data_IF_052110740142
#
_entry.id   IF_052110740142
#
_cell.length_a   1.000
_cell.length_b   1.000
_cell.length_c   1.000
_cell.angle_alpha   90.00
_cell.angle_beta   90.00
_cell.angle_gamma   90.00
#
_symmetry.space_group_name_H-M   'P 1'
#
loop_
_entity.id
_entity.type
_entity.pdbx_description
1 polymer ?
#
# COMPACT_ATOMS: atom_id res chain seq x y z
N UNK A 1 -5.51 9.50 -21.82
CA UNK A 1 -6.37 8.00 -22.09
C UNK A 1 -5.65 6.75 -21.67
N UNK A 2 -4.60 6.53 -22.10
CA UNK A 2 -3.22 5.73 -21.42
C UNK A 2 -3.14 5.96 -20.75
N UNK A 3 -2.61 7.05 -19.82
CA UNK A 3 -2.20 7.03 -18.70
C UNK A 3 -3.10 6.47 -17.33
N UNK A 4 -4.47 6.57 -17.96
CA UNK A 4 -5.99 6.41 -17.24
C UNK A 4 -5.49 4.54 -17.04
N UNK A 5 -5.58 3.76 -18.03
CA UNK A 5 -4.83 2.40 -18.13
C UNK A 5 -3.86 2.26 -17.38
N UNK A 6 -2.92 3.41 -17.13
CA UNK A 6 -1.79 2.64 -16.03
C UNK A 6 -2.45 2.69 -14.52
N UNK A 7 -2.78 3.94 -14.31
CA UNK A 7 -3.61 4.01 -12.91
C UNK A 7 -4.29 2.89 -12.62
N UNK A 8 -5.21 2.51 -13.47
CA UNK A 8 -6.13 1.29 -13.20
C UNK A 8 -5.29 -0.10 -12.98
N UNK A 9 -4.23 -0.38 -13.98
CA UNK A 9 -3.35 -1.56 -13.52
C UNK A 9 -3.31 -1.07 -12.24
N UNK A 10 -2.21 -0.45 -11.65
CA UNK A 10 -1.37 0.15 -10.51
C UNK A 10 -2.68 -0.21 -9.14
N UNK A 11 -3.62 0.38 -9.10
CA UNK A 11 -4.74 -0.12 -8.78
C UNK A 11 -5.01 -1.33 -8.14
N UNK A 12 -5.32 -1.88 -9.30
CA UNK A 12 -5.48 -3.57 -9.40
C UNK A 12 -4.01 -4.28 -8.69
N UNK A 13 -2.99 -3.70 -8.69
CA UNK A 13 -1.82 -4.57 -8.09
C UNK A 13 -1.86 -3.93 -6.82
N UNK A 14 -2.10 -2.68 -5.66
CA UNK A 14 -2.66 -2.20 -4.70
C UNK A 14 -3.61 -3.36 -3.95
N UNK A 15 -4.90 -3.28 -4.51
CA UNK A 15 -5.61 -4.18 -4.40
C UNK A 15 -5.65 -5.54 -4.15
N UNK A 16 -4.91 -6.22 -5.10
CA UNK A 16 -4.27 -7.75 -5.38
C UNK A 16 -3.69 -6.98 -3.86
N UNK A 17 -2.15 -6.83 -3.82
CA UNK A 17 -1.38 -6.57 -2.23
C UNK A 17 -2.18 -6.67 -0.87
N UNK A 18 -3.59 -5.79 -1.07
CA UNK A 18 -4.37 -5.50 -0.03
C UNK A 18 -4.80 -7.22 0.60
N UNK A 19 -5.37 -7.71 -0.18
CA UNK A 19 -5.78 -8.63 -0.45
C UNK A 19 -5.15 -10.28 -0.32
N UNK A 20 -4.22 -10.34 -0.75
CA UNK A 20 -3.42 -11.34 -1.15
C UNK A 20 -2.64 -11.84 0.12
N UNK A 21 -1.69 -10.88 0.87
CA UNK A 21 -0.94 -11.29 2.27
C UNK A 21 -2.39 -11.60 3.06
N UNK A 22 -2.22 -12.86 3.74
CA UNK A 22 -2.96 -13.41 4.76
C UNK A 22 -2.42 -13.94 5.59
N UNK A 23 -2.87 -14.63 7.18
CA UNK A 23 -2.50 -15.15 8.37
C UNK A 23 -1.57 -16.61 7.63
N UNK A 24 -2.26 -17.45 6.50
CA UNK A 24 -1.31 -18.46 6.13
C UNK A 24 -0.15 -18.65 5.25
N UNK A 25 0.02 -17.03 4.61
CA UNK A 25 0.94 -16.91 3.58
C UNK A 25 1.82 -15.87 4.11
N UNK A 26 1.49 -15.01 5.29
CA UNK A 26 2.33 -13.95 5.73
C UNK A 26 4.10 -14.48 5.48
N UNK A 27 3.95 -15.19 6.49
CA UNK A 27 5.25 -16.18 6.49
C UNK A 27 6.69 -16.16 5.21
N UNK A 28 5.83 -16.13 3.97
CA UNK A 28 6.51 -15.86 2.66
C UNK A 28 6.40 -14.34 2.03
N UNK A 29 5.07 -14.14 2.21
CA UNK A 29 5.13 -13.05 1.42
C UNK A 29 5.30 -11.39 1.97
N UNK A 30 5.08 -11.54 3.59
CA UNK A 30 5.42 -10.24 4.06
C UNK A 30 7.29 -10.17 4.45
N UNK A 31 7.44 -9.21 4.22
CA UNK A 31 8.95 -8.61 4.23
C UNK A 31 8.82 -7.81 5.37
N UNK A 32 10.20 -8.78 6.29
CA UNK A 32 10.31 -8.60 7.59
C UNK A 32 9.81 -9.40 8.36
N UNK A 33 8.40 -9.60 8.30
CA UNK A 33 8.18 -11.13 8.68
C UNK A 33 8.41 -12.49 8.74
N UNK A 34 8.77 -12.85 7.50
CA UNK A 34 9.26 -13.50 6.67
C UNK A 34 10.98 -14.24 7.14
N UNK A 35 11.89 -12.93 7.47
CA UNK A 35 13.06 -12.91 7.65
C UNK A 35 13.05 -12.83 9.52
N UNK A 36 12.09 -12.72 10.23
CA UNK A 36 11.70 -13.10 11.57
C UNK A 36 11.85 -14.66 11.91
N UNK A 37 12.96 -14.87 13.04
CA UNK A 37 12.79 -16.03 13.42
C UNK A 37 11.48 -16.48 14.38
N UNK A 38 11.64 -17.99 14.64
CA UNK A 38 9.98 -18.45 15.48
C UNK A 38 9.64 -17.61 16.39
N UNK A 39 10.57 -17.19 17.63
CA UNK A 39 10.08 -16.55 18.72
C UNK A 39 9.97 -14.77 18.50
N UNK A 40 10.97 -14.15 17.36
CA UNK A 40 10.06 -12.97 17.05
C UNK A 40 8.84 -12.89 16.72
N UNK A 41 8.33 -13.95 15.90
CA UNK A 41 7.03 -13.88 14.94
C UNK A 41 6.16 -13.98 16.05
N UNK A 42 6.42 -14.95 17.44
CA UNK A 42 5.41 -15.40 18.54
C UNK A 42 5.12 -14.13 18.96
N UNK A 43 5.42 -13.04 19.19
CA UNK A 43 5.87 -11.71 19.69
C UNK A 43 5.36 -10.54 18.81
N UNK A 44 4.97 -10.84 17.27
CA UNK A 44 4.74 -9.96 16.25
C UNK A 44 2.95 -10.03 16.11
N UNK A 45 2.24 -9.05 16.24
CA UNK A 45 0.59 -8.56 16.58
C UNK A 45 0.51 -8.61 14.58
N UNK A 46 0.93 -10.06 14.19
CA UNK A 46 0.27 -10.27 12.99
C UNK A 46 -1.22 -9.76 12.47
N UNK A 47 -2.07 -10.01 13.19
CA UNK A 47 -3.40 -10.01 13.56
C UNK A 47 -3.96 -8.41 13.16
N UNK A 48 -3.26 -7.57 13.86
CA UNK A 48 -3.96 -6.01 13.50
C UNK A 48 -3.00 -5.61 12.72
N UNK A 49 -1.82 -6.50 12.42
CA UNK A 49 -0.44 -5.79 10.98
C UNK A 49 -1.52 -5.94 10.07
N UNK A 50 -1.78 -7.46 9.71
CA UNK A 50 -2.60 -7.40 8.38
C UNK A 50 -4.12 -6.43 8.25
N UNK A 51 -5.07 -6.04 9.57
CA UNK A 51 -6.03 -5.31 9.30
C UNK A 51 -5.37 -3.82 8.90
N UNK A 52 -4.13 -3.62 9.62
CA UNK A 52 -3.52 -2.36 9.01
C UNK A 52 -3.14 -2.25 7.78
N UNK A 53 -2.49 -3.20 6.99
CA UNK A 53 -2.03 -3.27 5.62
C UNK A 53 -2.60 -3.51 4.90
N UNK A 54 -4.53 -3.77 4.94
CA UNK A 54 -5.30 -4.10 4.28
C UNK A 54 -5.61 -2.87 4.35
N UNK A 55 -6.15 -1.68 5.38
CA UNK A 55 -5.83 -0.70 5.05
C UNK A 55 -5.41 0.51 4.52
N UNK A 56 -4.25 -0.04 4.66
CA UNK A 56 -3.06 1.43 4.11
C UNK A 56 -3.24 1.41 2.44
N UNK A 57 -2.97 -0.29 2.07
CA UNK A 57 -3.56 -0.46 0.23
C UNK A 57 -5.15 0.42 0.18
N UNK A 58 -5.68 -0.73 0.47
CA UNK A 58 -7.29 -0.18 0.38
C UNK A 58 -6.78 1.73 0.78
N UNK A 59 -6.84 2.14 1.02
CA UNK A 59 -6.48 3.79 1.35
C UNK A 59 -5.70 4.62 0.30
N UNK A 60 -4.67 3.53 0.12
CA UNK A 60 -3.37 4.20 -0.61
C UNK A 60 -4.19 4.46 -2.18
N UNK A 61 -4.77 3.06 -2.74
CA UNK A 61 -5.64 3.26 -3.87
C UNK A 61 -6.74 4.23 -4.22
N UNK A 62 -8.28 4.28 -3.46
CA UNK A 62 -8.59 5.08 -3.03
C UNK A 62 -8.19 6.48 -3.31
N UNK A 63 -7.38 7.00 -2.19
CA UNK A 63 -6.59 8.62 -2.20
C UNK A 63 -5.99 8.76 -3.17
N UNK A 64 -5.11 7.51 -4.22
CA UNK A 64 -4.11 8.03 -5.32
C UNK A 64 -5.46 8.65 -6.39
N UNK A 65 -6.12 7.68 -6.77
CA UNK A 65 -6.81 7.36 -7.62
C UNK A 65 -7.62 9.05 -7.40
N UNK A 66 -8.71 9.42 -6.48
CA UNK A 66 -9.10 10.52 -6.60
C UNK A 66 -7.99 11.67 -6.82
N UNK A 67 -6.94 11.54 -6.32
CA UNK A 67 -5.94 12.84 -6.89
C UNK A 67 -5.67 12.94 -8.21
N UNK A 68 -6.01 11.94 -8.98
CA UNK A 68 -4.94 11.82 -10.40
C UNK A 68 -6.12 12.47 -11.15
N UNK A 69 -7.42 11.77 -10.91
CA UNK A 69 -8.81 12.13 -11.29
C UNK A 69 -8.97 13.68 -11.11
N UNK A 70 -8.51 13.93 -10.26
CA UNK A 70 -9.23 15.61 -9.68
C UNK A 70 -7.57 16.59 -10.40
N UNK A 71 -6.50 15.90 -10.11
CA UNK A 71 -5.38 16.62 -10.84
C UNK A 71 -5.54 16.88 -12.86
N UNK A 72 -6.00 15.56 -13.20
CA UNK A 72 -6.16 15.48 -14.32
C UNK A 72 -7.21 16.42 -15.05
N UNK A 73 -7.82 16.85 -14.55
CA UNK A 73 -9.49 17.94 -14.86
C UNK A 73 -8.95 18.94 -14.69
N UNK A 74 -7.74 19.69 -13.67
CA UNK A 74 -6.90 20.90 -13.33
C UNK A 74 -6.09 21.02 -14.50
N UNK A 75 -5.35 19.92 -14.79
CA UNK A 75 -3.80 20.39 -15.34
C UNK A 75 -3.67 19.25 -15.98
N UNK A 76 -2.59 19.68 -17.01
CA UNK A 76 -2.37 18.71 -18.35
C UNK A 76 -1.80 17.38 -17.61
N UNK A 77 -1.87 16.03 -18.64
CA UNK A 77 -1.61 14.55 -18.30
C UNK A 77 -0.13 14.58 -17.97
N UNK A 78 0.80 15.06 -17.95
CA UNK A 78 2.00 15.25 -17.33
C UNK A 78 1.91 15.48 -16.27
N UNK A 79 1.86 16.51 -15.94
CA UNK A 79 1.56 17.47 -14.84
C UNK A 79 0.61 16.50 -13.72
N UNK A 80 -0.48 15.90 -14.47
CA UNK A 80 -1.19 15.25 -13.28
C UNK A 80 -0.66 13.78 -13.09
N UNK A 81 0.31 13.52 -13.98
CA UNK A 81 0.88 11.99 -13.66
C UNK A 81 1.66 12.02 -12.74
N UNK A 82 2.38 13.18 -12.72
CA UNK A 82 3.72 13.81 -11.45
C UNK A 82 3.17 14.16 -9.97
N UNK A 83 1.94 14.91 -10.00
CA UNK A 83 1.38 14.74 -8.83
C UNK A 83 1.06 13.36 -8.14
N UNK A 84 0.42 12.43 -9.36
CA UNK A 84 -0.51 11.38 -8.80
C UNK A 84 0.96 10.56 -8.21
N UNK A 85 2.21 10.49 -8.99
CA UNK A 85 3.01 9.80 -8.47
C UNK A 85 3.71 10.53 -7.30
N UNK A 86 4.05 11.55 -6.76
CA UNK A 86 4.14 11.86 -5.65
C UNK A 86 3.05 11.52 -4.30
N UNK A 87 1.60 11.42 -4.84
CA UNK A 87 0.87 11.13 -3.90
C UNK A 87 0.86 9.65 -3.35
N UNK A 88 1.39 8.57 -4.52
CA UNK A 88 1.83 7.33 -4.26
C UNK A 88 2.56 7.12 -2.94
N UNK A 89 3.88 8.10 -3.44
CA UNK A 89 5.16 7.90 -2.02
C UNK A 89 5.06 8.31 -1.02
N UNK A 90 3.81 9.60 -0.73
CA UNK A 90 4.02 10.92 0.88
C UNK A 90 3.70 9.56 1.99
N UNK A 91 3.00 8.15 1.62
CA UNK A 91 2.07 7.65 2.65
C UNK A 91 3.36 6.69 2.91
N UNK A 92 4.27 5.90 2.29
CA UNK A 92 5.16 5.36 2.88
C UNK A 92 5.82 5.30 4.39
N UNK A 93 6.85 6.70 4.39
CA UNK A 93 7.53 6.98 5.91
C UNK A 93 6.21 6.93 6.71
N UNK A 94 5.39 7.18 6.82
CA UNK A 94 3.86 7.00 7.86
C UNK A 94 3.68 5.53 8.14
N UNK A 95 3.59 4.78 6.91
CA UNK A 95 3.04 3.01 7.04
C UNK A 95 4.61 2.87 7.48
N UNK A 96 5.47 2.78 7.74
CA UNK A 96 7.13 2.29 7.81
C UNK A 96 7.05 2.59 9.51
N UNK A 97 6.77 3.96 10.14
CA UNK A 97 6.74 4.34 11.44
C UNK A 97 5.26 3.60 11.79
N UNK A 98 4.47 3.83 11.45
CA UNK A 98 2.95 2.93 12.26
C UNK A 98 3.17 1.80 11.99
N UNK A 99 3.76 0.77 11.44
CA UNK A 99 4.09 -0.46 11.17
C UNK A 99 5.18 -0.99 12.60
N UNK A 100 5.98 -0.42 12.62
CA UNK A 100 7.17 -0.33 14.02
C UNK A 100 6.04 -0.79 15.39
N UNK A 101 5.04 -0.18 15.41
CA UNK A 101 4.24 -0.62 16.24
C UNK A 101 3.52 -2.37 16.60
N UNK A 102 3.90 -3.27 15.85
CA UNK A 102 3.19 -4.38 15.78
C UNK A 102 4.32 -5.09 15.96
N UNK A 103 6.25 -5.03 15.81
CA UNK A 103 6.61 -5.79 16.36
C UNK A 103 7.26 -5.66 17.81
N UNK A 104 6.23 -5.35 18.73
CA UNK A 104 6.35 -5.51 20.27
C UNK A 104 5.72 -6.60 21.14
#
# INVERSE_FOLDING_TARGET
METFLIVFFVDVIFIALAYLVNKDNAKYLLAGYNTMSIKEREKFDLDNFLIFWKNFFVNLTISSTLIYVISFFIFNDITATLIWSVALMLPWPIFIYKAQKFLR
#
